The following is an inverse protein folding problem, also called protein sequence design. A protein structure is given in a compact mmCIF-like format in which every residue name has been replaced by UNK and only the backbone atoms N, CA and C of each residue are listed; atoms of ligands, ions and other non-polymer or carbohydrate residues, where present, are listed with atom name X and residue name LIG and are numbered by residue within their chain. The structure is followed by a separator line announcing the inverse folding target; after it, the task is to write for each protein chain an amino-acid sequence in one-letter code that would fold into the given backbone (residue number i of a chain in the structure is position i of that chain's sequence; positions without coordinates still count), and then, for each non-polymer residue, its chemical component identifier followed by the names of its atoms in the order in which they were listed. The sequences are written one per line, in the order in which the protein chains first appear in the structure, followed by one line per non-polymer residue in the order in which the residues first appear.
data_IF_632844520770
#
_entry.id   IF_632844520770
#
_cell.length_a   1.000
_cell.length_b   1.000
_cell.length_c   1.000
_cell.angle_alpha   90.00
_cell.angle_beta   90.00
_cell.angle_gamma   90.00
#
_symmetry.space_group_name_H-M   'P 1'
#
loop_
_entity.id
_entity.type
_entity.pdbx_description
1 polymer ?
#
# COMPACT_ATOMS: atom_id res chain seq x y z
N UNK A 1 -11.44 -8.31 27.79
CA UNK A 1 -9.77 -8.57 27.24
C UNK A 1 -9.49 -8.89 25.93
N UNK A 2 -9.89 -8.35 25.06
CA UNK A 2 -9.17 -8.07 23.97
C UNK A 2 -7.75 -7.11 23.40
N UNK A 3 -6.33 -7.82 24.02
CA UNK A 3 -5.18 -7.26 23.92
C UNK A 3 -4.74 -7.46 22.30
N UNK A 4 -5.55 -6.55 21.56
CA UNK A 4 -5.16 -6.53 20.00
C UNK A 4 -3.57 -6.45 20.39
N UNK A 5 -3.14 -7.83 19.56
CA UNK A 5 -1.28 -7.81 19.18
C UNK A 5 -0.94 -7.01 18.16
N UNK A 6 -0.42 -5.83 18.65
CA UNK A 6 -1.00 -4.37 17.98
C UNK A 6 -0.32 -4.50 16.63
N UNK A 7 -1.51 -4.85 15.46
CA UNK A 7 -0.91 -4.94 14.25
C UNK A 7 -0.93 -3.47 13.74
N UNK A 8 -0.09 -2.75 12.93
CA UNK A 8 -0.03 -1.33 12.19
C UNK A 8 -0.81 -1.47 10.64
N UNK A 9 -1.29 -0.67 10.44
CA UNK A 9 -1.54 -0.57 8.65
C UNK A 9 -1.39 0.59 8.18
N UNK A 10 -0.45 0.56 7.37
CA UNK A 10 -0.11 1.33 6.05
C UNK A 10 -0.96 1.39 4.77
N UNK A 11 -2.01 2.08 4.71
CA UNK A 11 -2.75 2.51 3.26
C UNK A 11 -2.31 3.68 2.21
N UNK A 12 -2.15 3.48 1.78
CA UNK A 12 -2.21 4.37 -0.34
C UNK A 12 -3.32 3.93 -1.03
N UNK A 13 -3.32 5.38 -1.44
CA UNK A 13 -4.72 5.76 -1.99
C UNK A 13 -4.66 6.72 -2.91
N UNK A 14 -3.67 6.29 -4.31
CA UNK A 14 -3.66 7.31 -5.46
C UNK A 14 -3.59 7.17 -6.56
N UNK A 15 -4.58 8.12 -7.61
CA UNK A 15 -4.10 8.15 -8.79
C UNK A 15 -2.85 7.98 -9.37
N UNK A 16 -3.24 6.84 -10.48
CA UNK A 16 -1.82 6.48 -11.14
C UNK A 16 -2.25 6.81 -12.46
N UNK A 17 -1.59 7.88 -13.17
CA UNK A 17 -1.46 7.46 -15.06
C UNK A 17 -0.69 6.63 -15.27
N UNK A 18 -0.83 5.39 -16.26
CA UNK A 18 -0.62 4.54 -16.90
C UNK A 18 -0.06 5.01 -18.44
N UNK A 19 -0.08 6.72 -18.53
CA UNK A 19 0.50 6.62 -19.91
C UNK A 19 1.72 6.43 -20.00
N UNK A 20 2.57 5.82 -20.74
CA UNK A 20 3.77 5.72 -21.11
C UNK A 20 4.82 5.17 -19.93
N UNK A 21 3.95 4.78 -18.67
CA UNK A 21 4.75 3.74 -17.54
C UNK A 21 4.11 2.53 -17.56
N UNK A 22 4.76 1.58 -17.00
CA UNK A 22 4.35 0.15 -17.19
C UNK A 22 3.61 0.11 -15.91
N UNK A 23 2.51 -1.01 -15.84
CA UNK A 23 1.69 -1.40 -15.14
C UNK A 23 2.45 -1.87 -13.58
N UNK A 24 3.63 -3.14 -13.65
CA UNK A 24 4.41 -3.47 -13.15
C UNK A 24 4.87 -2.47 -12.13
N UNK A 25 5.17 -1.18 -12.55
CA UNK A 25 6.28 -0.45 -12.28
C UNK A 25 5.41 0.48 -11.71
N UNK A 26 4.07 0.72 -11.67
CA UNK A 26 3.55 1.71 -10.69
C UNK A 26 2.69 0.69 -9.72
N UNK A 27 1.86 -0.21 -9.99
CA UNK A 27 2.14 -1.43 -8.50
C UNK A 27 3.62 -1.62 -7.85
N UNK A 28 4.15 -1.57 -8.45
CA UNK A 28 5.98 -1.82 -7.50
C UNK A 28 5.74 -0.40 -6.60
N UNK A 29 5.47 0.83 -7.35
CA UNK A 29 5.94 1.82 -6.76
C UNK A 29 4.57 2.23 -4.85
N UNK A 30 3.39 1.72 -5.92
CA UNK A 30 2.32 1.89 -4.80
C UNK A 30 2.05 0.98 -3.20
N UNK A 31 3.07 -0.48 -3.94
CA UNK A 31 3.36 -1.86 -2.63
C UNK A 31 4.23 -0.85 -1.68
N UNK A 32 5.32 -0.29 -2.70
CA UNK A 32 6.40 0.09 -1.97
C UNK A 32 6.05 1.40 -0.64
N UNK A 33 5.40 2.25 -1.16
CA UNK A 33 4.79 3.12 -0.44
C UNK A 33 3.62 2.70 0.58
N UNK A 34 3.30 1.65 0.18
CA UNK A 34 2.30 1.17 1.74
C UNK A 34 3.00 0.28 2.94
N UNK A 35 4.18 -0.15 2.49
CA UNK A 35 4.79 -0.91 3.03
C UNK A 35 5.90 0.08 3.77
N UNK A 36 6.36 1.81 3.33
CA UNK A 36 6.80 2.74 4.18
C UNK A 36 6.02 3.25 4.77
N UNK A 37 4.55 2.61 4.68
CA UNK A 37 3.33 4.05 5.42
C UNK A 37 3.66 2.86 6.62
N UNK A 38 3.31 1.55 6.60
CA UNK A 38 3.11 0.92 7.50
C UNK A 38 4.56 0.51 8.67
N UNK A 39 5.64 0.91 7.90
CA UNK A 39 6.72 0.75 8.71
C UNK A 39 6.85 2.46 9.62
N UNK A 40 6.27 3.45 9.07
CA UNK A 40 6.51 4.73 9.78
C UNK A 40 5.39 4.99 10.57
N UNK A 41 4.48 3.99 10.47
CA UNK A 41 3.42 4.22 11.60
C UNK A 41 3.77 2.55 12.67
N UNK A 42 5.00 2.34 12.55
CA UNK A 42 5.66 1.47 13.81
C UNK A 42 6.04 -0.14 13.40
N UNK A 43 5.34 -0.48 12.11
CA UNK A 43 5.50 -1.74 11.66
C UNK A 43 6.97 -2.38 11.62
N UNK A 44 7.11 -3.89 12.10
CA UNK A 44 8.45 -4.40 12.24
C UNK A 44 8.58 -4.46 10.66
N UNK A 45 9.56 -3.81 10.21
CA UNK A 45 9.29 -3.92 8.18
C UNK A 45 9.73 -5.51 7.57
N UNK A 46 10.37 -6.51 8.68
CA UNK A 46 10.07 -7.60 8.54
C UNK A 46 8.65 -8.52 8.67
N UNK A 47 8.02 -8.08 9.60
CA UNK A 47 6.76 -8.62 9.06
C UNK A 47 5.74 -7.84 8.21
N UNK A 48 5.72 -6.58 7.28
CA UNK A 48 5.38 -6.39 6.68
C UNK A 48 4.67 -6.75 5.54
N UNK A 49 3.78 -7.38 5.16
CA UNK A 49 2.96 -7.85 4.25
C UNK A 49 1.97 -7.08 3.57
N UNK A 50 2.02 -7.24 1.95
CA UNK A 50 0.73 -6.65 1.51
C UNK A 50 -0.88 -7.25 1.76
N UNK A 51 -2.29 -6.82 2.43
CA UNK A 51 -2.89 -7.73 2.49
C UNK A 51 -3.77 -7.60 1.24
N UNK A 52 -3.89 -6.32 1.02
CA UNK A 52 -4.73 -5.59 -0.10
C UNK A 52 -4.34 -5.31 -1.49
N UNK A 53 -4.85 -5.34 -2.65
CA UNK A 53 -4.59 -4.24 -3.42
C UNK A 53 -5.73 -4.38 -4.63
N UNK A 54 -6.26 -3.06 -4.86
CA UNK A 54 -7.08 -2.55 -5.23
C UNK A 54 -6.68 -1.50 -6.49
N UNK A 55 -7.33 -1.87 -7.92
CA UNK A 55 -7.14 -0.93 -9.02
C UNK A 55 -8.56 -0.82 -9.50
N UNK A 56 -9.15 0.36 -9.65
CA UNK A 56 -10.11 1.42 -10.14
C UNK A 56 -9.72 1.63 -11.51
N UNK A 57 -10.06 0.99 -12.62
CA UNK A 57 -9.66 2.05 -13.63
C UNK A 57 -10.57 3.26 -13.94
N UNK A 58 -9.90 4.40 -14.06
CA UNK A 58 -10.74 5.59 -14.49
C UNK A 58 -11.25 5.54 -16.18
N UNK A 59 -12.29 4.73 -16.47
CA UNK A 59 -12.64 5.14 -17.72
C UNK A 59 -13.00 6.47 -17.92
N UNK A 60 -12.55 6.71 -19.37
CA UNK A 60 -13.01 8.28 -20.06
C UNK A 60 -11.75 8.73 -19.94
N UNK A 61 -11.01 8.67 -19.73
CA UNK A 61 -9.17 9.36 -20.00
C UNK A 61 -8.43 8.98 -20.43
N UNK A 62 -8.06 9.95 -21.78
CA UNK A 62 -6.97 8.96 -23.29
C UNK A 62 -5.85 9.44 -22.14
N UNK A 63 -5.04 7.89 -22.61
CA UNK A 63 -3.73 7.14 -21.36
C UNK A 63 -3.71 6.56 -20.74
N UNK A 64 -4.93 6.33 -20.07
CA UNK A 64 -5.42 5.52 -18.81
C UNK A 64 -4.94 5.83 -17.43
N UNK A 65 -5.68 5.65 -17.19
CA UNK A 65 -5.51 6.02 -15.35
C UNK A 65 -6.20 5.52 -14.52
N UNK A 66 -5.83 4.71 -13.41
CA UNK A 66 -6.24 4.28 -12.40
C UNK A 66 -6.04 4.55 -11.01
N UNK A 67 -7.30 4.57 -10.16
CA UNK A 67 -7.05 4.65 -8.78
C UNK A 67 -6.28 3.78 -8.19
N UNK A 68 -5.25 3.33 -7.69
CA UNK A 68 -4.64 2.28 -6.63
C UNK A 68 -4.86 2.40 -5.96
N UNK A 69 -5.11 1.30 -4.67
CA UNK A 69 -5.22 1.80 -3.25
C UNK A 69 -4.27 0.27 -2.59
N UNK A 70 -3.27 0.11 -1.75
CA UNK A 70 -2.69 -0.83 -1.60
C UNK A 70 -2.56 -0.92 0.08
N UNK A 71 -3.06 -1.94 0.58
CA UNK A 71 -3.25 -1.59 2.54
C UNK A 71 -1.94 -3.04 2.45
N UNK A 72 -1.33 -2.16 3.10
CA UNK A 72 -0.34 -3.14 4.13
C UNK A 72 -0.19 -3.13 5.59
N UNK A 73 0.13 -4.64 6.27
CA UNK A 73 -0.01 -4.57 7.86
C UNK A 73 1.23 -5.06 7.94
N UNK A 74 1.72 -4.29 9.76
CA UNK A 74 2.85 -5.36 9.92
C UNK A 74 2.60 -5.61 11.37
N UNK A 75 3.12 -6.38 12.41
CA UNK A 75 3.25 -6.49 13.93
C UNK A 75 4.00 -4.88 14.29
N UNK A 76 3.45 -4.53 15.47
CA UNK A 76 4.01 -3.25 16.01
C UNK A 76 4.99 -3.97 16.54
N UNK A 77 6.08 -3.31 16.42
CA UNK A 77 7.73 -3.24 16.89
C UNK A 77 7.62 -2.64 18.05
N UNK A 78 7.52 -3.54 18.67
CA UNK A 78 7.25 -3.26 20.34
C UNK A 78 9.09 -3.29 20.81
N UNK A 79 9.44 -1.57 20.44
CA UNK A 79 10.43 -1.77 21.08
C UNK A 79 10.74 -1.78 22.63
N UNK A 80 11.68 -2.97 22.98
CA UNK A 80 11.52 -3.23 24.79
C UNK A 80 12.62 -2.90 25.52
#
# INVERSE_FOLDING_TARGET
MGAALGQVSGDVNRIYSFEGKDKEEVLKKAKNEAVSNAISAGADPTSVEIINIEIIPLAYLPGGSAQVRVKAVGSLKLDV
#
